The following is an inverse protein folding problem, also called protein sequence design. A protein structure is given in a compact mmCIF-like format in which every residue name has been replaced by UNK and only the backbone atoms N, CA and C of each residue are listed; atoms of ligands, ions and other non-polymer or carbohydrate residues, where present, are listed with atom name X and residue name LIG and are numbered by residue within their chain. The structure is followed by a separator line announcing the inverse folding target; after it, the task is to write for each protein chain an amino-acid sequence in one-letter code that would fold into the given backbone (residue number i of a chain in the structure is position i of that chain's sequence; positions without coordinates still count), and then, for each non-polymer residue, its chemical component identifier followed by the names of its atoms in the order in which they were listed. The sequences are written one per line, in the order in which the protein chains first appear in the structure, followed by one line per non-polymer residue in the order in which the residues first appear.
data_IF_479775477088
#
_entry.id   IF_479775477088
#
_cell.length_a   1.000
_cell.length_b   1.000
_cell.length_c   1.000
_cell.angle_alpha   90.00
_cell.angle_beta   90.00
_cell.angle_gamma   90.00
#
_symmetry.space_group_name_H-M   'P 1'
#
loop_
_entity.id
_entity.type
_entity.pdbx_description
1 polymer ?
#
# COMPACT_ATOMS: atom_id res chain seq x y z
N UNK A 1 -15.23 3.85 19.64
CA UNK A 1 -15.94 5.20 19.33
C UNK A 1 -16.50 4.77 17.62
N UNK A 2 -17.26 4.96 17.25
CA UNK A 2 -17.39 5.03 15.54
C UNK A 2 -17.03 6.12 14.77
N UNK A 3 -15.92 6.13 14.12
CA UNK A 3 -15.62 7.20 13.59
C UNK A 3 -16.32 7.20 12.04
N UNK A 4 -17.20 8.03 12.23
CA UNK A 4 -18.56 8.87 11.50
C UNK A 4 -17.47 9.64 10.31
N UNK A 5 -18.05 9.56 8.98
CA UNK A 5 -17.57 10.69 8.21
C UNK A 5 -18.51 11.26 7.79
N UNK A 6 -18.58 12.76 7.63
CA UNK A 6 -19.49 13.74 7.23
C UNK A 6 -19.93 13.74 5.74
N UNK A 7 -20.77 14.09 5.02
CA UNK A 7 -21.55 14.14 4.41
C UNK A 7 -20.04 15.07 2.82
N UNK A 8 -19.62 15.84 3.29
CA UNK A 8 -18.42 16.35 2.50
C UNK A 8 -17.18 15.36 2.04
N UNK A 9 -16.74 14.67 3.18
CA UNK A 9 -16.08 14.10 3.30
C UNK A 9 -15.74 13.03 2.24
N UNK A 10 -17.19 12.54 2.54
CA UNK A 10 -17.50 11.62 1.50
C UNK A 10 -17.46 11.69 0.44
N UNK A 11 -18.56 12.55 -0.31
CA UNK A 11 -18.30 13.15 -1.54
C UNK A 11 -16.72 13.30 -1.91
N UNK A 12 -15.78 14.04 -1.02
CA UNK A 12 -14.33 14.33 -1.58
C UNK A 12 -13.61 12.92 -1.62
N UNK A 13 -14.02 11.56 -0.92
CA UNK A 13 -13.53 10.17 -1.45
C UNK A 13 -14.09 10.30 -2.98
N UNK A 14 -15.45 10.34 -3.35
CA UNK A 14 -15.83 9.68 -4.11
C UNK A 14 -15.31 10.63 -5.70
N UNK A 15 -15.21 11.89 -5.67
CA UNK A 15 -14.46 12.74 -6.22
C UNK A 15 -13.02 12.41 -6.38
N UNK A 16 -12.18 12.04 -5.14
CA UNK A 16 -11.08 11.70 -5.59
C UNK A 16 -11.02 10.01 -6.34
N UNK A 17 -11.46 9.41 -5.90
CA UNK A 17 -11.43 8.21 -6.81
C UNK A 17 -11.56 8.06 -7.92
N UNK A 18 -12.83 9.13 -8.65
CA UNK A 18 -13.21 9.58 -9.95
C UNK A 18 -12.12 10.43 -10.83
N UNK A 19 -11.56 11.03 -9.82
CA UNK A 19 -10.05 11.59 -10.57
C UNK A 19 -8.45 10.57 -10.87
N UNK A 20 -8.83 9.90 -9.80
CA UNK A 20 -7.31 8.87 -9.86
C UNK A 20 -7.67 8.06 -10.86
N UNK A 21 -8.84 6.97 -10.89
CA UNK A 21 -9.39 6.23 -11.33
C UNK A 21 -10.15 6.63 -12.61
N UNK A 22 -10.94 7.45 -13.42
CA UNK A 22 -11.74 7.93 -14.07
C UNK A 22 -11.25 8.71 -15.51
N UNK A 23 -9.85 8.66 -15.50
CA UNK A 23 -9.14 9.31 -16.64
C UNK A 23 -8.61 7.86 -17.35
N UNK A 24 -8.22 7.01 -17.00
CA UNK A 24 -7.73 5.98 -18.50
C UNK A 24 -8.11 5.88 -19.70
N UNK A 25 -7.99 6.16 -20.46
CA UNK A 25 -8.71 6.33 -21.98
C UNK A 25 -8.36 4.86 -22.27
N UNK A 26 -7.93 4.13 -22.11
CA UNK A 26 -7.54 2.37 -22.34
C UNK A 26 -8.52 1.70 -21.48
N UNK A 27 -9.27 1.88 -20.30
CA UNK A 27 -10.39 1.36 -20.08
C UNK A 27 -11.35 1.61 -20.39
N UNK A 28 -11.92 1.49 -21.50
CA UNK A 28 -13.19 1.32 -22.33
C UNK A 28 -14.62 1.59 -21.54
N UNK A 29 -14.64 1.86 -20.26
CA UNK A 29 -15.60 2.15 -19.10
C UNK A 29 -15.70 0.55 -18.11
N UNK A 30 -15.30 -0.10 -18.26
CA UNK A 30 -15.06 -1.05 -17.47
C UNK A 30 -14.77 -1.19 -15.99
N UNK A 31 -13.96 0.03 -15.57
CA UNK A 31 -13.52 -0.34 -14.06
C UNK A 31 -15.07 0.56 -13.68
N UNK A 32 -15.95 -0.32 -12.94
CA UNK A 32 -16.86 0.84 -11.86
C UNK A 32 -16.09 1.29 -10.17
N UNK A 33 -15.84 2.51 -10.60
CA UNK A 33 -15.11 3.32 -9.66
C UNK A 33 -15.92 3.76 -8.22
N UNK A 34 -17.36 2.90 -8.15
CA UNK A 34 -17.96 2.86 -6.73
C UNK A 34 -17.90 1.76 -6.73
N UNK A 35 -17.76 0.58 -7.26
CA UNK A 35 -17.05 -0.46 -6.07
C UNK A 35 -15.55 -0.33 -5.65
N UNK A 36 -15.06 0.58 -6.15
CA UNK A 36 -13.45 0.98 -5.47
C UNK A 36 -13.63 1.67 -4.09
N UNK A 37 -14.54 2.60 -3.93
CA UNK A 37 -14.96 3.59 -3.12
C UNK A 37 -14.77 2.18 -1.66
N UNK A 38 -14.45 2.65 -0.70
CA UNK A 38 -14.60 1.78 0.16
C UNK A 38 -16.29 2.13 1.53
N UNK A 39 -16.79 1.02 1.60
CA UNK A 39 -18.01 1.66 2.26
C UNK A 39 -18.12 1.31 3.96
N UNK A 40 -16.64 0.70 4.46
CA UNK A 40 -16.74 0.55 5.67
C UNK A 40 -16.40 1.96 6.44
N UNK A 41 -17.13 2.66 7.91
CA UNK A 41 -16.89 3.46 8.25
C UNK A 41 -15.09 4.12 8.62
N UNK A 42 -14.60 2.80 9.35
CA UNK A 42 -13.57 2.88 9.43
C UNK A 42 -12.09 3.05 8.11
N UNK A 43 -12.78 2.74 7.19
CA UNK A 43 -11.63 3.07 5.93
C UNK A 43 -11.97 4.22 5.08
N UNK A 44 -13.46 4.74 5.51
CA UNK A 44 -13.78 5.63 5.04
C UNK A 44 -13.15 7.05 5.86
N UNK A 45 -13.33 6.80 7.56
CA UNK A 45 -12.79 7.97 7.90
C UNK A 45 -11.11 7.88 7.63
N UNK A 46 -10.93 6.77 8.06
CA UNK A 46 -9.14 6.60 7.37
C UNK A 46 -8.78 7.70 6.05
N UNK A 47 -9.40 7.12 5.09
CA UNK A 47 -9.33 7.87 3.50
C UNK A 47 -9.58 9.49 3.96
N UNK A 48 -10.62 9.87 4.07
CA UNK A 48 -11.21 10.88 3.87
C UNK A 48 -9.68 11.98 5.03
N UNK A 49 -9.28 11.20 5.62
CA UNK A 49 -8.25 12.39 6.89
C UNK A 49 -6.71 11.96 6.38
N UNK A 50 -6.23 10.68 5.65
CA UNK A 50 -5.07 10.78 5.35
C UNK A 50 -4.77 10.58 3.89
N UNK A 51 -5.48 9.95 2.71
CA UNK A 51 -5.64 9.41 1.95
C UNK A 51 -5.51 10.88 0.83
N UNK A 52 -7.35 11.30 0.93
CA UNK A 52 -7.64 12.63 0.38
C UNK A 52 -6.67 13.89 0.59
N UNK A 53 -6.86 14.29 1.64
CA UNK A 53 -5.73 15.11 1.73
C UNK A 53 -4.29 15.39 1.15
N UNK A 54 -3.83 14.03 1.54
CA UNK A 54 -2.22 14.09 0.95
C UNK A 54 -2.06 14.42 -0.79
N UNK A 55 -2.81 14.35 -1.73
CA UNK A 55 -3.18 14.74 -2.84
C UNK A 55 -2.35 15.74 -2.93
N UNK A 56 -3.18 17.02 -2.04
CA UNK A 56 -3.30 18.24 -2.58
C UNK A 56 -2.25 19.02 -2.03
N UNK A 57 -1.47 18.80 -1.09
CA UNK A 57 0.04 19.67 -0.56
C UNK A 57 0.97 18.87 -0.18
N UNK A 58 0.63 17.78 0.17
CA UNK A 58 2.18 16.88 0.42
C UNK A 58 2.99 15.85 -0.27
N UNK A 59 3.68 14.96 -0.17
CA UNK A 59 4.02 13.93 -0.60
C UNK A 59 3.48 13.20 -0.10
N UNK A 60 2.85 11.46 -0.65
CA UNK A 60 2.79 10.68 0.47
C UNK A 60 2.75 10.24 1.50
N UNK A 61 2.58 10.59 2.61
CA UNK A 61 3.06 9.43 3.97
C UNK A 61 3.04 11.18 5.07
N UNK A 62 3.33 11.95 4.69
CA UNK A 62 3.45 13.39 5.73
C UNK A 62 2.10 14.62 6.01
N UNK A 63 1.02 13.66 6.07
CA UNK A 63 0.00 14.17 6.83
C UNK A 63 -0.07 13.47 8.60
N UNK A 64 0.64 14.86 8.68
CA UNK A 64 1.12 14.47 10.33
C UNK A 64 -0.05 15.27 11.23
N UNK A 65 -0.80 14.44 11.81
CA UNK A 65 -1.46 14.70 13.14
C UNK A 65 -2.77 15.20 12.91
N UNK A 66 -3.48 14.80 12.49
CA UNK A 66 -5.00 15.37 12.56
C UNK A 66 -5.69 15.20 13.83
N UNK A 67 -5.86 16.49 14.61
CA UNK A 67 -6.50 16.45 15.62
C UNK A 67 -7.63 15.91 16.47
N UNK A 68 -7.86 14.86 15.30
CA UNK A 68 -8.86 13.59 16.08
C UNK A 68 -7.94 12.84 17.19
N UNK A 69 -7.20 12.65 17.55
CA UNK A 69 -6.69 12.05 19.03
C UNK A 69 -6.39 10.77 19.22
N UNK A 70 -6.99 9.93 18.12
CA UNK A 70 -7.04 8.68 17.66
C UNK A 70 -5.52 7.94 18.07
N UNK A 71 -5.47 6.64 18.73
CA UNK A 71 -4.52 5.88 18.76
C UNK A 71 -4.11 5.54 17.67
N UNK A 72 -4.39 5.81 16.36
CA UNK A 72 -4.26 5.39 15.29
C UNK A 72 -3.14 6.39 14.58
N UNK A 73 -3.37 7.78 15.18
CA UNK A 73 -2.64 8.63 14.71
C UNK A 73 -1.32 8.67 15.22
N UNK A 74 -1.27 8.41 16.24
CA UNK A 74 -0.24 8.73 17.38
C UNK A 74 1.08 7.34 17.37
N UNK A 75 0.31 6.01 16.75
CA UNK A 75 0.82 4.75 16.23
C UNK A 75 1.74 5.41 14.95
N UNK A 76 1.12 5.98 14.05
CA UNK A 76 1.57 6.58 12.62
C UNK A 76 2.57 7.68 12.91
N UNK A 77 2.30 8.45 13.32
CA UNK A 77 3.53 9.62 14.52
C UNK A 77 4.71 9.20 14.36
N UNK A 78 4.67 8.12 15.71
CA UNK A 78 5.62 7.29 16.43
C UNK A 78 6.43 6.32 15.26
N UNK A 79 5.66 5.63 14.56
CA UNK A 79 6.31 4.06 13.27
C UNK A 79 6.37 4.93 12.11
N UNK A 80 6.05 5.89 11.57
CA UNK A 80 5.76 6.17 10.12
C UNK A 80 7.16 6.58 9.75
N UNK A 81 7.86 7.97 10.21
CA UNK A 81 9.25 7.65 10.41
C UNK A 81 10.23 6.65 9.68
N UNK A 82 10.00 5.84 10.74
CA UNK A 82 10.65 4.42 10.92
C UNK A 82 10.59 3.89 9.39
N UNK A 83 9.41 3.53 9.17
CA UNK A 83 8.96 3.39 7.62
C UNK A 83 9.86 3.66 6.55
N UNK A 84 9.97 4.82 6.43
CA UNK A 84 10.17 5.82 4.84
C UNK A 84 11.44 5.68 5.37
N UNK A 85 12.51 5.83 6.37
CA UNK A 85 13.75 5.35 6.28
C UNK A 85 13.78 4.21 5.70
N UNK A 86 13.28 3.26 6.01
CA UNK A 86 13.90 1.90 5.83
C UNK A 86 13.24 1.56 4.10
N UNK A 87 12.28 2.10 3.77
CA UNK A 87 11.95 2.33 2.27
C UNK A 87 12.91 3.14 1.53
N UNK A 88 13.05 4.48 1.60
CA UNK A 88 14.35 4.85 1.35
C UNK A 88 15.54 4.06 0.88
N UNK A 89 16.00 3.09 2.20
CA UNK A 89 17.02 2.35 1.71
C UNK A 89 17.22 1.41 1.19
N UNK A 90 16.03 0.87 1.05
CA UNK A 90 15.75 -0.60 0.52
C UNK A 90 15.41 -0.31 -0.84
N UNK A 91 15.07 0.79 -1.73
CA UNK A 91 14.14 0.72 -2.26
C UNK A 91 12.48 0.25 -2.89
N UNK A 92 11.80 0.09 -1.48
CA UNK A 92 10.32 -0.15 -1.67
C UNK A 92 9.38 1.19 -1.74
N UNK A 93 8.66 0.83 -2.71
CA UNK A 93 7.79 1.86 -2.95
C UNK A 93 6.41 2.18 -1.93
N UNK A 94 6.05 1.11 -0.97
CA UNK A 94 5.51 1.34 -0.04
C UNK A 94 5.54 0.09 1.56
N UNK A 95 4.83 -0.24 2.33
CA UNK A 95 5.24 -0.93 3.24
C UNK A 95 3.24 -0.76 4.16
N UNK A 96 2.72 -2.09 3.56
CA UNK A 96 1.98 -2.61 4.46
C UNK A 96 1.41 -2.76 5.54
N UNK A 97 1.28 -2.71 6.71
CA UNK A 97 0.51 -3.44 8.31
C UNK A 97 -0.92 -4.26 7.60
N UNK A 98 -0.95 -5.45 8.26
CA UNK A 98 -2.51 -6.23 7.24
C UNK A 98 -2.19 -7.11 8.82
N UNK A 99 -3.90 -6.45 9.25
CA UNK A 99 -4.17 -7.51 10.44
C UNK A 99 -4.64 -8.84 10.40
N UNK A 100 -4.59 -10.10 11.02
CA UNK A 100 -5.11 -10.98 11.09
C UNK A 100 -6.58 -11.46 10.22
N UNK A 101 -7.36 -10.38 9.95
CA UNK A 101 -8.28 -10.79 8.95
C UNK A 101 -8.24 -9.85 7.85
N UNK A 102 -7.06 -9.46 7.40
CA UNK A 102 -6.94 -9.33 6.35
C UNK A 102 -7.51 -7.65 5.56
N UNK A 103 -7.35 -7.02 7.01
CA UNK A 103 -7.38 -5.27 6.49
C UNK A 103 -6.20 -4.72 6.49
N UNK A 104 -6.11 -3.78 5.96
CA UNK A 104 -4.85 -2.87 5.73
C UNK A 104 -5.09 -1.94 6.64
N UNK A 105 -4.37 -1.81 7.82
CA UNK A 105 -4.58 -0.99 9.01
C UNK A 105 -3.56 0.31 8.90
N UNK A 106 -2.24 -0.15 8.11
CA UNK A 106 -1.46 0.84 8.11
C UNK A 106 -0.95 0.69 6.57
N UNK A 107 -0.69 1.73 5.32
CA UNK A 107 0.56 2.01 4.97
C UNK A 107 0.87 3.36 5.08
N UNK A 108 2.53 3.07 4.52
CA UNK A 108 3.48 4.29 4.23
C UNK A 108 2.90 5.12 3.60
N UNK A 109 2.56 5.21 2.24
CA UNK A 109 2.37 6.10 1.19
C UNK A 109 0.54 6.78 1.65
N UNK A 110 0.45 6.31 2.64
CA UNK A 110 -1.99 6.81 2.44
C UNK A 110 -2.14 6.21 1.67
N UNK A 111 -2.10 5.22 0.73
CA UNK A 111 -2.61 4.88 -0.59
C UNK A 111 -4.33 4.54 -0.11
N UNK A 112 -4.91 4.23 -1.61
CA UNK A 112 -6.40 3.92 -1.61
C UNK A 112 -6.66 2.44 -0.82
N UNK A 113 -5.49 1.49 -0.27
CA UNK A 113 -5.69 0.51 0.12
C UNK A 113 -5.85 0.81 1.76
N UNK A 114 -5.39 1.77 2.13
CA UNK A 114 -5.58 2.31 3.74
C UNK A 114 -6.84 1.94 4.23
N UNK A 115 -7.47 0.92 5.02
CA UNK A 115 -8.62 0.69 5.83
C UNK A 115 -9.63 -0.61 4.91
N UNK A 116 -9.18 -0.86 3.57
CA UNK A 116 -9.61 -1.91 2.73
C UNK A 116 -9.02 -3.13 3.23
N UNK A 117 -10.13 -4.37 2.81
CA UNK A 117 -9.50 -5.66 3.23
C UNK A 117 -9.12 -6.45 1.91
N UNK A 118 -8.15 -6.77 2.02
CA UNK A 118 -7.27 -7.48 0.70
C UNK A 118 -7.78 -8.76 0.52
N UNK A 119 -9.02 -9.23 1.14
CA UNK A 119 -9.08 -10.38 1.19
C UNK A 119 -10.74 -10.64 0.44
N UNK A 120 -11.29 -9.34 0.85
CA UNK A 120 -12.87 -8.94 0.49
C UNK A 120 -13.09 -7.59 -0.08
N UNK A 121 -11.74 -7.15 -0.37
CA UNK A 121 -12.24 -5.61 -0.60
C UNK A 121 -12.21 -5.21 -2.24
N UNK A 122 -11.86 -4.17 -2.71
CA UNK A 122 -12.28 -3.23 -3.91
C UNK A 122 -11.02 -4.20 -4.65
N UNK A 123 -9.75 -4.38 -4.00
CA UNK A 123 -8.35 -4.91 -4.86
C UNK A 123 -8.31 -6.17 -3.87
N UNK A 124 -9.06 -7.17 -4.33
CA UNK A 124 -8.95 -8.75 -4.02
C UNK A 124 -8.74 -9.09 -4.99
N UNK A 125 -7.42 -10.10 -4.97
CA UNK A 125 -7.04 -10.81 -6.17
C UNK A 125 -5.94 -9.38 -7.15
N UNK A 126 -5.70 -8.60 -6.96
CA UNK A 126 -4.97 -7.82 -7.18
C UNK A 126 -3.32 -8.26 -6.68
N UNK A 127 -2.88 -7.78 -7.91
CA UNK A 127 -0.96 -8.29 -7.15
C UNK A 127 -0.52 -9.16 -6.77
N UNK A 128 -1.44 -10.61 -6.77
CA UNK A 128 -0.62 -11.39 -6.00
C UNK A 128 -0.81 -11.58 -3.96
N UNK A 129 -1.23 -9.98 -3.85
CA UNK A 129 -0.98 -10.07 -2.49
C UNK A 129 -1.82 -10.91 -1.38
N UNK A 130 -2.87 -11.02 -1.95
CA UNK A 130 -3.86 -11.78 -1.12
C UNK A 130 -3.17 -13.39 -0.79
N UNK A 131 -2.98 -14.08 -1.76
CA UNK A 131 -2.06 -15.40 -1.52
C UNK A 131 -1.17 -15.59 -1.15
N UNK A 132 -0.09 -14.46 -1.10
CA UNK A 132 0.99 -14.33 -0.15
C UNK A 132 0.67 -14.03 1.31
N UNK A 133 -0.33 -13.12 1.48
CA UNK A 133 -0.80 -12.86 3.15
C UNK A 133 -1.23 -14.37 3.31
N UNK A 134 -1.87 -15.10 3.18
CA UNK A 134 -2.79 -16.33 3.75
C UNK A 134 -1.38 -17.27 3.44
N UNK A 135 -0.08 -17.33 2.80
CA UNK A 135 0.13 -18.34 3.10
C UNK A 135 1.60 -17.78 4.30
N UNK A 136 1.51 -16.46 4.07
CA UNK A 136 2.27 -15.96 5.42
C UNK A 136 1.74 -15.97 6.56
N UNK A 137 0.71 -15.94 7.03
CA UNK A 137 -0.52 -15.95 7.87
C UNK A 137 -0.23 -17.94 8.02
N UNK A 138 -0.58 -18.27 7.32
CA UNK A 138 -0.37 -20.15 7.15
C UNK A 138 0.72 -21.01 8.19
N UNK A 139 2.06 -19.89 8.08
CA UNK A 139 3.54 -20.23 7.97
C UNK A 139 3.45 -20.41 9.77
N UNK A 140 2.52 -19.49 10.46
CA UNK A 140 3.62 -18.74 11.53
C UNK A 140 4.33 -19.20 12.07
N UNK A 141 5.20 -18.93 11.67
CA UNK A 141 7.12 -18.78 11.69
C UNK A 141 7.38 -17.55 11.59
N UNK A 142 7.63 -17.34 12.96
CA UNK A 142 8.72 -15.78 12.87
C UNK A 142 10.09 -16.00 11.90
N UNK A 143 10.51 -15.27 11.16
CA UNK A 143 11.39 -15.36 10.14
C UNK A 143 10.94 -16.16 8.62
N UNK A 144 9.73 -16.61 8.29
CA UNK A 144 9.05 -16.33 7.37
C UNK A 144 8.84 -15.35 6.54
N UNK A 145 9.59 -15.26 5.05
CA UNK A 145 9.75 -14.25 4.98
C UNK A 145 9.24 -14.62 2.86
N UNK A 146 8.26 -14.69 2.26
CA UNK A 146 8.26 -14.28 0.89
C UNK A 146 8.31 -13.60 0.14
N UNK A 147 8.81 -13.95 -1.62
CA UNK A 147 8.91 -13.19 -2.37
C UNK A 147 7.34 -13.35 -3.04
N UNK A 148 6.62 -12.32 -3.75
CA UNK A 148 5.49 -13.13 -4.85
C UNK A 148 6.60 -12.74 -6.51
N UNK A 149 5.99 -13.05 -7.59
CA UNK A 149 6.03 -12.82 -8.76
C UNK A 149 5.24 -11.17 -9.40
N UNK A 150 5.46 -10.33 -9.99
CA UNK A 150 5.07 -9.65 -10.51
C UNK A 150 3.89 -9.65 -11.08
N UNK A 151 2.81 -8.69 -10.92
CA UNK A 151 1.61 -8.57 -11.46
C UNK A 151 0.79 -7.81 -11.38
N UNK A 152 -0.04 -7.25 -12.35
CA UNK A 152 -0.72 -5.94 -12.35
C UNK A 152 -1.71 -5.54 -11.14
N UNK A 153 -1.18 -4.12 -10.20
CA UNK A 153 -1.41 -4.19 -9.30
C UNK A 153 -2.23 -2.87 -9.74
N UNK A 154 -4.06 -2.75 -9.61
CA UNK A 154 -4.50 -1.37 -10.01
C UNK A 154 -3.98 0.21 -9.05
N UNK A 155 -4.07 -0.21 -7.60
CA UNK A 155 -3.72 0.87 -7.05
C UNK A 155 -2.48 1.34 -7.08
N UNK A 156 -1.37 0.76 -7.98
CA UNK A 156 -0.18 1.43 -8.32
C UNK A 156 -0.41 1.81 -9.85
N UNK A 157 -0.57 1.23 -10.60
CA UNK A 157 -1.38 1.13 -11.98
C UNK A 157 0.01 0.62 -12.58
N UNK A 158 0.73 -0.49 -12.23
CA UNK A 158 2.04 -0.80 -12.89
C UNK A 158 1.75 -2.23 -12.01
N UNK A 159 2.68 -3.31 -12.93
CA UNK A 159 3.20 -4.61 -12.38
C UNK A 159 3.56 -4.62 -10.96
N UNK A 160 3.71 -5.04 -9.85
CA UNK A 160 3.85 -5.07 -8.60
C UNK A 160 4.23 -6.28 -8.10
N UNK A 161 5.22 -6.38 -7.30
CA UNK A 161 5.98 -7.73 -6.38
C UNK A 161 5.55 -7.13 -5.23
N UNK A 162 5.30 -8.45 -4.29
CA UNK A 162 5.58 -8.35 -3.12
C UNK A 162 6.36 -8.81 -1.83
N UNK A 163 7.03 -8.61 -1.04
CA UNK A 163 7.97 -9.14 0.19
C UNK A 163 7.07 -9.09 1.04
N UNK A 164 6.75 -10.26 1.76
CA UNK A 164 5.78 -10.61 3.28
C UNK A 164 6.46 -11.26 3.93
N UNK A 165 5.82 -10.60 5.37
CA UNK A 165 6.74 -11.77 6.85
C UNK A 165 5.45 -11.56 7.71
N UNK A 166 5.40 -12.92 8.33
CA UNK A 166 4.42 -12.56 9.53
C UNK A 166 4.47 -11.89 10.42
N UNK A 167 4.13 -11.03 11.12
CA UNK A 167 4.40 -10.39 12.55
C UNK A 167 3.13 -10.37 13.12
N UNK A 168 3.97 -10.68 14.50
CA UNK A 168 3.22 -10.85 16.02
C UNK A 168 4.59 -11.71 17.04
N UNK A 169 3.67 -12.52 18.00
CA UNK A 169 4.77 -13.31 18.50
C UNK A 169 4.99 -14.82 17.97
N UNK A 170 5.80 -15.76 18.61
CA UNK A 170 6.71 -17.14 17.86
C UNK A 170 4.74 -17.74 18.21
N UNK A 171 4.38 -18.70 17.08
CA UNK A 171 3.69 -19.19 17.16
C UNK A 171 2.19 -18.76 16.89
N UNK A 172 1.88 -17.16 16.45
CA UNK A 172 0.97 -16.61 16.62
C UNK A 172 0.85 -15.26 16.10
N UNK A 173 1.09 -15.29 14.75
CA UNK A 173 1.07 -14.26 14.13
C UNK A 173 -0.66 -13.22 14.27
N UNK A 174 -0.07 -11.64 14.31
CA UNK A 174 -0.81 -10.89 14.84
C UNK A 174 -1.27 -10.25 13.29
N UNK A 175 -0.91 -10.77 12.26
CA UNK A 175 -0.87 -9.63 10.93
C UNK A 175 0.57 -10.37 10.11
N UNK A 176 0.38 -9.37 9.11
CA UNK A 176 1.85 -9.65 8.10
C UNK A 176 1.93 -8.01 7.43
N UNK A 177 3.02 -8.14 7.76
CA UNK A 177 4.25 -6.77 7.13
C UNK A 177 4.29 -7.26 5.32
N UNK A 178 3.68 -6.60 4.39
CA UNK A 178 4.16 -6.60 3.20
C UNK A 178 4.24 -5.37 2.64
N UNK A 179 5.43 -5.31 1.85
CA UNK A 179 6.82 -4.50 1.00
C UNK A 179 6.35 -4.05 0.29
N UNK A 180 5.96 -3.12 -0.72
CA UNK A 180 5.34 -3.14 -2.48
C UNK A 180 6.91 -2.64 -3.26
N UNK A 181 7.12 -3.93 -4.00
CA UNK A 181 8.00 -4.16 -4.86
C UNK A 181 7.89 -3.41 -6.27
N UNK A 182 8.04 -1.97 -6.67
CA UNK A 182 7.43 -1.77 -8.01
C UNK A 182 8.55 -2.25 -9.01
N UNK A 183 8.30 -2.79 -10.22
CA UNK A 183 9.37 -3.40 -11.49
C UNK A 183 9.82 -2.12 -11.57
N UNK A 184 9.84 -0.74 -11.40
CA UNK A 184 11.38 -0.14 -11.69
C UNK A 184 12.52 -0.25 -10.88
N UNK A 185 12.15 -0.76 -10.00
CA UNK A 185 13.13 -1.02 -9.04
C UNK A 185 14.24 -1.67 -9.77
N UNK A 186 13.56 -3.47 -10.33
CA UNK A 186 14.35 -4.54 -10.84
C UNK A 186 14.76 -3.80 -12.45
N UNK A 187 13.99 -3.07 -13.41
CA UNK A 187 14.58 -2.27 -13.88
C UNK A 187 16.00 -1.24 -14.11
N UNK A 188 16.05 -0.66 -12.62
CA UNK A 188 17.01 0.35 -12.68
C UNK A 188 18.20 -0.59 -11.98
N UNK A 189 18.15 -1.79 -11.76
CA UNK A 189 19.01 -2.68 -11.32
C UNK A 189 19.76 -3.38 -12.31
N UNK A 190 19.24 -3.58 -13.41
CA UNK A 190 19.37 -4.17 -14.47
C UNK A 190 20.14 -3.25 -15.56
N UNK A 191 19.44 -1.78 -15.38
CA UNK A 191 19.82 -1.21 -16.69
C UNK A 191 21.37 -0.46 -15.90
N UNK A 192 21.70 -0.28 -14.78
CA UNK A 192 23.14 -0.10 -14.11
C UNK A 192 23.67 -0.80 -14.20
N UNK A 193 23.91 -2.59 -14.63
CA UNK A 193 24.51 -3.64 -14.96
C UNK A 193 25.29 -3.21 -16.21
N UNK A 194 24.35 -2.70 -17.49
CA UNK A 194 24.75 -2.61 -19.00
C UNK A 194 25.53 -0.78 -18.46
N UNK A 195 25.80 -0.15 -17.67
CA UNK A 195 26.30 0.84 -17.25
C UNK A 195 27.88 0.11 -17.32
N UNK A 196 27.68 -0.71 -16.19
CA UNK A 196 29.32 -1.48 -16.07
C UNK A 196 30.29 -2.01 -17.25
N UNK A 197 29.51 -2.53 -17.82
CA UNK A 197 29.91 -2.99 -19.59
C UNK A 197 30.04 -2.20 -20.05
N UNK A 198 29.79 -0.91 -20.17
CA UNK A 198 30.05 -0.03 -20.82
C UNK A 198 31.63 0.57 -20.27
N UNK A 199 31.49 0.95 -19.26
CA UNK A 199 32.36 1.06 -18.66
C UNK A 199 33.77 0.27 -18.59
N UNK A 200 33.79 -0.65 -18.73
CA UNK A 200 34.64 -1.77 -18.81
C UNK A 200 35.47 -1.56 -20.10
N UNK A 201 34.85 -1.51 -21.49
CA UNK A 201 35.00 -1.51 -22.39
C UNK A 201 36.25 0.06 -23.25
N UNK A 202 36.36 0.58 -21.94
CA UNK A 202 36.88 1.97 -22.66
C UNK A 202 38.81 1.77 -22.33
N UNK A 203 38.78 1.10 -21.71
CA UNK A 203 40.65 0.38 -22.08
C UNK A 203 40.85 -0.94 -22.45
N UNK A 204 41.28 -0.65 -23.76
CA UNK A 204 42.37 -1.22 -24.37
C UNK A 204 43.58 -0.42 -25.49
#
# INVERSE_FOLDING_TARGET
SDATTSAAQGKSIVDFYSSRFGTDPTDNGTLDINALVPTSNAARYLQATYTVPATDRQPPGRVEGSAAGAAWSAANERYGRYFEEISTRIGFADAFLIDSRGNVVYTMSKGVELGTNILSGPYRGEGNLSDAYRKAMASNEIGYSRNTDFAEYLPSGQPTGWMVAPVGAPGRAAGVLAMELPISVVNNLMTAERQWVRAGMGRT
#
